data_IF_813809514248
#
_entry.id   IF_813809514248
#
_cell.length_a   1.000
_cell.length_b   1.000
_cell.length_c   1.000
_cell.angle_alpha   90.00
_cell.angle_beta   90.00
_cell.angle_gamma   90.00
#
_symmetry.space_group_name_H-M   'P 1'
#
loop_
_entity.id
_entity.type
_entity.pdbx_description
1 polymer ?
#
# COMPACT_ATOMS: atom_id res chain seq x y z
N UNK A 1 -71.37 -11.26 -8.47
CA UNK A 1 -71.15 -12.65 -8.46
C UNK A 1 -70.12 -12.46 -9.43
N UNK A 2 -69.02 -13.49 -8.70
CA UNK A 2 -67.42 -13.99 -8.80
C UNK A 2 -66.40 -12.72 -9.11
N UNK A 3 -65.53 -12.32 -8.15
CA UNK A 3 -64.58 -12.78 -8.26
C UNK A 3 -63.58 -13.09 -9.23
N UNK A 4 -62.06 -11.99 -9.18
CA UNK A 4 -60.36 -12.52 -8.90
C UNK A 4 -60.03 -11.94 -8.93
N UNK A 5 -58.58 -11.68 -8.19
CA UNK A 5 -56.97 -11.53 -8.64
C UNK A 5 -56.88 -9.97 -8.02
N UNK A 6 -56.32 -10.34 -6.97
CA UNK A 6 -54.90 -9.83 -6.70
C UNK A 6 -53.99 -9.25 -7.15
N UNK A 7 -53.79 -7.78 -7.88
CA UNK A 7 -52.49 -7.70 -8.66
C UNK A 7 -51.62 -6.40 -7.63
N UNK A 8 -50.54 -7.93 -7.44
CA UNK A 8 -49.07 -7.54 -7.14
C UNK A 8 -48.97 -6.15 -6.14
N UNK A 9 -48.14 -6.91 -5.11
CA UNK A 9 -46.81 -5.52 -4.07
C UNK A 9 -45.88 -5.42 -4.80
N UNK A 10 -46.06 -4.14 -4.72
CA UNK A 10 -43.94 -3.93 -5.51
C UNK A 10 -43.51 -4.97 -4.11
N UNK A 11 -42.90 -5.69 -4.78
CA UNK A 11 -41.59 -5.81 -4.07
C UNK A 11 -40.75 -6.05 -5.44
N UNK A 12 -39.40 -5.91 -5.58
CA UNK A 12 -38.24 -5.85 -6.41
C UNK A 12 -37.30 -4.33 -6.05
N UNK A 13 -37.17 -3.85 -5.11
CA UNK A 13 -36.13 -2.62 -5.16
C UNK A 13 -35.31 -3.11 -3.64
N UNK A 14 -34.35 -4.25 -4.03
CA UNK A 14 -33.46 -4.63 -3.27
C UNK A 14 -32.02 -5.48 -3.60
N UNK A 15 -32.49 -6.31 -4.88
CA UNK A 15 -31.42 -7.50 -5.02
C UNK A 15 -30.27 -6.81 -6.52
N UNK A 16 -30.16 -5.76 -7.08
CA UNK A 16 -29.01 -6.03 -7.98
C UNK A 16 -28.06 -4.82 -7.45
N UNK A 17 -27.65 -4.86 -6.66
CA UNK A 17 -26.44 -3.72 -6.01
C UNK A 17 -25.23 -4.96 -5.95
N UNK A 18 -25.80 -6.33 -6.26
CA UNK A 18 -24.51 -6.96 -6.26
C UNK A 18 -24.18 -7.78 -7.39
N UNK A 19 -24.92 -7.41 -8.55
CA UNK A 19 -24.23 -7.29 -9.80
C UNK A 19 -23.41 -6.03 -9.74
N UNK A 20 -23.58 -5.21 -10.07
CA UNK A 20 -22.97 -3.80 -9.88
C UNK A 20 -21.27 -4.00 -9.25
N UNK A 21 -21.30 -4.57 -7.89
CA UNK A 21 -20.10 -5.05 -7.26
C UNK A 21 -19.22 -5.84 -8.19
N UNK A 22 -19.81 -6.89 -8.51
CA UNK A 22 -19.44 -7.83 -9.09
C UNK A 22 -18.51 -7.81 -10.92
N UNK A 23 -19.00 -6.51 -11.20
CA UNK A 23 -18.73 -5.80 -12.32
C UNK A 23 -17.72 -5.01 -12.18
N UNK A 24 -17.46 -4.61 -11.33
CA UNK A 24 -16.17 -3.91 -10.43
C UNK A 24 -15.19 -5.15 -10.17
N UNK A 25 -15.52 -6.38 -10.70
CA UNK A 25 -13.86 -7.02 -11.04
C UNK A 25 -12.56 -6.04 -11.33
N UNK A 26 -12.51 -5.20 -11.19
CA UNK A 26 -11.09 -4.65 -12.14
C UNK A 26 -10.08 -5.79 -12.04
N UNK A 27 -9.92 -6.29 -12.98
CA UNK A 27 -8.86 -6.65 -14.14
C UNK A 27 -7.38 -6.44 -13.27
N UNK A 28 -6.64 -7.08 -12.73
CA UNK A 28 -5.57 -7.30 -12.17
C UNK A 28 -4.70 -5.71 -13.35
N UNK A 29 -4.81 -6.23 -14.51
CA UNK A 29 -4.09 -5.04 -15.32
C UNK A 29 -4.97 -3.92 -15.87
N UNK A 30 -6.00 -3.65 -15.13
CA UNK A 30 -7.17 -2.32 -15.00
C UNK A 30 -6.58 -1.63 -13.68
N UNK A 31 -6.28 -2.82 -12.51
CA UNK A 31 -6.08 -2.06 -11.41
C UNK A 31 -4.42 -1.70 -11.45
N UNK A 32 -3.74 -2.17 -11.73
CA UNK A 32 -2.14 -1.46 -12.38
C UNK A 32 -2.07 -0.56 -12.86
N UNK A 33 -3.24 0.20 -13.92
CA UNK A 33 -3.10 0.53 -14.91
C UNK A 33 -3.82 1.97 -14.40
N UNK A 34 -4.77 2.00 -13.13
CA UNK A 34 -4.91 3.09 -12.57
C UNK A 34 -4.39 3.44 -10.93
N UNK A 35 -3.45 2.41 -10.80
CA UNK A 35 -2.89 2.36 -10.00
C UNK A 35 -1.43 3.48 -9.61
N UNK A 36 -0.86 3.12 -11.64
CA UNK A 36 -0.03 3.95 -12.15
C UNK A 36 -0.90 5.31 -12.69
N UNK A 37 -1.58 5.54 -12.82
CA UNK A 37 -2.33 6.78 -13.13
C UNK A 37 -2.45 7.41 -11.92
N UNK A 38 -2.30 7.07 -10.43
CA UNK A 38 -2.53 7.80 -9.53
C UNK A 38 -1.50 8.30 -8.75
N UNK A 39 -0.58 7.40 -8.73
CA UNK A 39 0.42 6.73 -7.89
C UNK A 39 1.69 7.27 -8.40
N UNK A 40 1.54 7.40 -10.27
CA UNK A 40 2.70 7.36 -10.86
C UNK A 40 4.15 6.11 -11.05
N UNK A 41 3.65 5.36 -9.99
CA UNK A 41 4.44 4.13 -9.68
C UNK A 41 3.54 2.55 -9.64
N UNK A 42 4.49 2.15 -10.59
CA UNK A 42 3.53 0.16 -10.49
C UNK A 42 3.44 -0.17 -9.07
N UNK A 43 2.19 -0.53 -8.45
CA UNK A 43 1.69 -1.64 -7.74
C UNK A 43 3.14 -2.34 -6.43
N UNK A 44 3.83 -2.31 -7.36
CA UNK A 44 4.97 -3.10 -6.69
C UNK A 44 6.64 -2.15 -6.74
N UNK A 45 6.65 -1.28 -7.32
CA UNK A 45 7.69 -0.11 -6.74
C UNK A 45 6.63 0.88 -5.80
N UNK A 46 5.32 0.42 -5.64
CA UNK A 46 4.86 1.27 -4.39
C UNK A 46 5.38 0.94 -3.08
N UNK A 47 4.94 -0.36 -2.84
CA UNK A 47 4.85 -1.56 -2.29
C UNK A 47 6.59 -1.63 -1.63
N UNK A 48 7.77 -1.39 -2.55
CA UNK A 48 8.98 -1.24 -2.02
C UNK A 48 9.13 0.07 -1.27
N UNK A 49 8.97 1.15 -2.20
CA UNK A 49 8.86 2.59 -1.53
C UNK A 49 8.10 1.97 -0.06
N UNK A 50 7.43 1.75 0.32
CA UNK A 50 6.68 1.69 1.70
C UNK A 50 7.35 1.17 2.59
N UNK A 51 7.95 -0.18 1.73
CA UNK A 51 8.38 -1.06 2.74
C UNK A 51 10.43 -0.15 3.73
N UNK A 52 10.59 0.45 2.50
CA UNK A 52 11.67 1.45 2.26
C UNK A 52 11.73 2.60 3.12
N UNK A 53 10.33 3.22 3.33
CA UNK A 53 10.11 4.07 4.19
C UNK A 53 10.02 3.48 5.96
N UNK A 54 9.12 2.13 6.09
CA UNK A 54 8.69 1.97 7.22
C UNK A 54 10.58 1.83 7.79
N UNK A 55 11.34 0.84 6.99
CA UNK A 55 12.56 0.57 7.74
C UNK A 55 13.44 2.34 7.96
N UNK A 56 13.39 3.18 7.03
CA UNK A 56 13.32 3.92 7.74
C UNK A 56 12.98 4.48 9.61
N UNK A 57 11.86 4.57 9.40
CA UNK A 57 11.06 5.07 10.57
C UNK A 57 11.64 4.25 11.59
N UNK A 58 11.65 3.06 11.67
CA UNK A 58 12.48 2.36 12.75
C UNK A 58 13.91 2.44 12.77
N UNK A 59 14.62 2.61 12.06
CA UNK A 59 16.22 3.24 12.13
C UNK A 59 16.08 4.01 13.14
N UNK A 60 14.84 5.45 12.83
CA UNK A 60 14.69 6.87 14.00
C UNK A 60 14.53 6.33 15.02
N UNK A 61 12.97 5.48 14.70
CA UNK A 61 12.65 5.24 16.78
C UNK A 61 13.16 4.39 17.49
N UNK A 62 13.98 3.06 16.84
CA UNK A 62 14.11 2.59 17.74
C UNK A 62 15.91 2.43 17.66
N UNK A 63 16.34 3.37 17.36
CA UNK A 63 17.58 2.94 16.58
C UNK A 63 18.25 1.59 16.31
N UNK A 64 17.56 1.04 15.71
CA UNK A 64 17.82 -0.38 15.03
C UNK A 64 18.88 0.07 14.08
N UNK A 65 19.56 -1.18 13.44
CA UNK A 65 20.36 -1.40 12.67
C UNK A 65 20.12 -1.49 11.23
N UNK A 66 20.51 -0.73 10.14
CA UNK A 66 20.29 -1.14 8.75
C UNK A 66 19.98 -2.58 8.63
N UNK A 67 20.31 -3.50 9.05
CA UNK A 67 20.32 -5.19 8.73
C UNK A 67 18.98 -5.24 9.19
N UNK A 68 18.91 -5.17 10.88
CA UNK A 68 17.76 -5.29 11.25
C UNK A 68 16.66 -5.08 11.06
N UNK A 69 16.83 -3.85 10.72
CA UNK A 69 15.40 -2.67 9.58
C UNK A 69 14.73 -3.59 8.44
N UNK A 70 16.08 -3.74 7.60
CA UNK A 70 15.98 -5.08 6.43
C UNK A 70 15.05 -5.79 6.49
N UNK A 71 15.31 -6.75 7.70
CA UNK A 71 14.59 -7.81 8.01
C UNK A 71 13.01 -8.11 8.01
N UNK A 72 12.98 -7.05 9.47
CA UNK A 72 11.88 -6.09 9.77
C UNK A 72 10.90 -5.83 8.97
N UNK A 73 11.28 -5.11 7.92
CA UNK A 73 10.23 -5.12 6.55
C UNK A 73 10.12 -6.26 5.30
N UNK A 74 11.13 -7.25 5.40
CA UNK A 74 10.90 -8.77 4.83
C UNK A 74 11.89 -8.22 3.79
N UNK A 75 13.23 -7.98 3.91
CA UNK A 75 13.91 -8.10 2.90
C UNK A 75 15.22 -9.43 3.36
N UNK A 76 15.64 -10.23 2.58
CA UNK A 76 16.42 -11.19 2.87
C UNK A 76 17.58 -11.41 3.16
N UNK A 77 18.36 -9.90 2.28
CA UNK A 77 19.54 -9.36 2.07
C UNK A 77 19.55 -7.86 2.99
N UNK A 78 20.05 -7.80 3.96
CA UNK A 78 20.49 -6.27 3.77
C UNK A 78 21.39 -5.62 3.07
N UNK A 79 22.25 -6.42 2.32
CA UNK A 79 22.79 -5.87 1.34
C UNK A 79 21.89 -5.76 -0.16
N UNK A 80 20.57 -5.99 -0.32
CA UNK A 80 19.86 -5.68 -1.51
C UNK A 80 19.31 -4.42 -0.87
N UNK A 81 18.88 -4.22 0.72
CA UNK A 81 18.26 -3.55 1.10
C UNK A 81 18.73 -1.99 0.59
N UNK A 82 19.98 -2.01 1.36
CA UNK A 82 20.85 -1.05 1.25
C UNK A 82 21.02 -0.32 -0.57
N UNK A 83 21.11 -0.86 -1.17
CA UNK A 83 21.28 -1.08 -2.50
C UNK A 83 19.99 -0.09 -3.37
N UNK A 84 18.89 -0.72 -2.93
CA UNK A 84 17.64 -0.16 -3.01
C UNK A 84 17.51 1.12 -2.32
N UNK A 85 17.45 1.17 -0.99
CA UNK A 85 17.36 2.63 0.27
C UNK A 85 18.07 3.49 -0.83
N UNK A 86 19.83 3.13 -1.24
CA UNK A 86 20.02 4.31 -1.91
C UNK A 86 19.67 4.62 -3.35
N UNK A 87 19.69 4.26 -4.10
CA UNK A 87 18.42 4.26 -5.25
C UNK A 87 17.37 5.36 -5.05
N UNK A 88 16.26 5.06 -3.48
CA UNK A 88 15.57 5.94 -3.76
C UNK A 88 15.41 7.72 -2.98
N UNK A 89 16.66 7.12 -1.89
CA UNK A 89 16.86 8.30 -1.05
C UNK A 89 18.29 9.16 -0.95
N UNK A 90 18.90 8.90 -2.06
CA UNK A 90 20.30 8.76 -2.41
C UNK A 90 21.59 9.35 -1.18
N UNK A 91 21.39 8.31 0.06
CA UNK A 91 22.07 7.98 1.11
C UNK A 91 21.86 6.56 1.31
N UNK A 92 23.44 6.34 2.09
CA UNK A 92 23.30 4.86 2.81
C UNK A 92 22.17 4.92 3.73
N UNK A 93 21.56 3.63 4.35
CA UNK A 93 20.40 3.81 5.44
C UNK A 93 21.33 4.02 6.92
N UNK A 94 22.09 3.97 7.00
CA UNK A 94 22.58 4.68 8.55
C UNK A 94 23.20 6.50 8.41
N UNK A 95 23.60 6.42 7.18
CA UNK A 95 23.51 8.28 6.94
C UNK A 95 22.81 8.70 7.01
N UNK A 96 21.56 8.51 6.17
CA UNK A 96 20.31 9.01 6.27
C UNK A 96 19.73 9.26 7.74
N UNK A 97 19.56 7.98 8.52
CA UNK A 97 19.43 7.95 9.66
C UNK A 97 19.86 8.78 10.65
N UNK A 98 20.91 8.80 10.93
CA UNK A 98 22.27 9.78 11.32
C UNK A 98 21.46 11.11 11.22
N UNK A 99 21.64 11.63 10.13
CA UNK A 99 21.31 12.60 9.30
C UNK A 99 19.43 13.36 9.75
N UNK A 100 18.71 12.64 10.12
CA UNK A 100 17.14 12.90 10.54
C UNK A 100 16.92 12.61 11.69
N UNK A 101 18.10 12.40 12.39
CA UNK A 101 17.96 12.17 14.13
C UNK A 101 18.77 13.50 14.24
N UNK A 102 19.90 13.33 13.82
CA UNK A 102 20.59 15.22 14.09
C UNK A 102 19.51 16.30 13.34
N UNK A 103 19.06 15.88 12.54
CA UNK A 103 18.03 17.16 12.22
C UNK A 103 16.46 17.68 13.17
N UNK A 104 16.64 17.00 14.17
CA UNK A 104 15.94 16.90 15.23
C UNK A 104 14.00 16.33 14.87
N UNK A 105 14.07 15.71 13.71
CA UNK A 105 13.09 14.70 12.99
C UNK A 105 13.21 13.25 14.11
N UNK A 106 12.81 14.21 15.47
CA UNK A 106 12.43 12.87 16.27
C UNK A 106 10.91 12.95 16.28
N UNK A 107 10.10 12.63 16.37
CA UNK A 107 8.88 12.68 16.89
C UNK A 107 8.54 13.14 17.75
N UNK A 108 8.13 13.95 18.12
CA UNK A 108 6.90 13.90 19.45
C UNK A 108 6.07 13.89 19.83
#
# INVERSE_FOLDING_TARGET
MRATLAHALPGHAASDDRAFLRAKAVSPSSLHDHFKAITTLTPLEFQKRLRLESARALMISTNASAADAAFAVGYHSPSQFSREYRRVFSASPRQDAERLKASGYVGA
#
